data_IF_970414472322
#
_entry.id   IF_970414472322
#
_cell.length_a   1.000
_cell.length_b   1.000
_cell.length_c   1.000
_cell.angle_alpha   90.00
_cell.angle_beta   90.00
_cell.angle_gamma   90.00
#
_symmetry.space_group_name_H-M   'P 1'
#
loop_
_entity.id
_entity.type
_entity.pdbx_description
1 polymer ?
#
# COMPACT_ATOMS: atom_id res chain seq x y z
N UNK A 1 -0.80 20.48 42.57
CA UNK A 1 -1.57 19.89 42.31
C UNK A 1 -1.08 18.88 41.25
N UNK A 2 -0.95 17.65 41.25
CA UNK A 2 -0.16 16.81 40.45
C UNK A 2 -0.89 15.79 39.40
N UNK A 3 -2.24 16.64 39.19
CA UNK A 3 -3.18 16.28 38.28
C UNK A 3 -2.33 17.45 36.91
N UNK A 4 -2.76 18.93 37.32
CA UNK A 4 -1.88 19.73 36.28
C UNK A 4 -0.56 19.52 36.22
N UNK A 5 0.05 18.77 36.79
CA UNK A 5 1.62 18.99 36.20
C UNK A 5 1.33 17.60 35.43
N UNK A 6 0.83 16.21 35.33
CA UNK A 6 0.66 15.58 34.56
C UNK A 6 -0.04 15.94 33.43
N UNK A 7 -1.02 16.88 33.13
CA UNK A 7 -1.49 17.17 32.40
C UNK A 7 -0.95 18.63 31.37
N UNK A 8 0.17 19.24 31.96
CA UNK A 8 0.77 20.34 31.26
C UNK A 8 2.05 19.31 30.83
N UNK A 9 2.86 18.13 31.24
CA UNK A 9 3.45 17.49 31.06
C UNK A 9 2.78 16.49 29.54
N UNK A 10 1.52 15.90 29.50
CA UNK A 10 1.05 15.09 28.52
C UNK A 10 0.59 15.95 27.22
N UNK A 11 -0.19 17.14 27.41
CA UNK A 11 -0.40 18.21 26.28
C UNK A 11 0.92 18.98 25.55
N UNK A 12 2.00 18.80 26.09
CA UNK A 12 3.47 19.14 25.54
C UNK A 12 3.21 20.43 25.66
N UNK A 13 2.65 21.64 27.06
CA UNK A 13 2.67 22.68 27.16
C UNK A 13 3.69 23.51 27.49
N UNK A 14 4.52 22.89 27.89
CA UNK A 14 6.53 23.11 28.21
C UNK A 14 6.75 23.16 26.96
N UNK A 15 6.67 22.11 25.67
CA UNK A 15 7.14 22.29 24.56
C UNK A 15 6.58 23.40 23.53
N UNK A 16 5.12 23.77 24.09
CA UNK A 16 4.70 24.95 22.93
C UNK A 16 4.97 26.39 23.39
N UNK A 17 5.16 25.90 25.11
CA UNK A 17 6.03 27.66 25.74
C UNK A 17 7.43 27.98 25.53
N UNK A 18 7.98 26.28 25.35
CA UNK A 18 9.44 26.66 24.61
C UNK A 18 9.80 27.00 23.11
N UNK A 19 8.56 26.62 22.00
CA UNK A 19 8.75 27.33 20.88
C UNK A 19 8.21 29.00 20.92
N UNK A 20 7.18 28.78 21.36
CA UNK A 20 6.38 30.27 21.29
C UNK A 20 7.23 31.26 21.92
N UNK A 21 8.29 31.08 22.90
CA UNK A 21 9.42 31.86 23.35
C UNK A 21 10.41 32.32 22.35
N UNK A 22 10.96 30.98 21.51
CA UNK A 22 12.08 31.06 20.50
C UNK A 22 11.28 31.84 19.28
N UNK A 23 10.26 31.65 19.13
CA UNK A 23 9.33 31.70 17.69
C UNK A 23 8.65 33.17 17.57
N UNK A 24 8.21 33.44 16.33
CA UNK A 24 6.88 34.53 16.29
C UNK A 24 5.84 34.30 15.65
N UNK A 25 5.01 34.49 17.02
CA UNK A 25 3.69 33.98 16.99
C UNK A 25 2.67 35.01 15.88
N UNK A 26 3.53 36.30 16.04
CA UNK A 26 2.33 37.08 15.01
C UNK A 26 3.25 37.62 13.72
N UNK A 27 2.02 37.62 12.68
CA UNK A 27 2.52 37.33 11.39
C UNK A 27 1.77 38.07 10.22
N UNK A 28 2.64 39.38 9.49
CA UNK A 28 1.90 40.82 9.08
C UNK A 28 2.08 40.52 7.38
N UNK A 29 1.35 40.57 6.31
CA UNK A 29 1.93 40.75 5.16
C UNK A 29 3.03 41.89 5.14
N UNK A 30 3.62 42.48 3.94
CA UNK A 30 4.38 43.40 3.87
C UNK A 30 3.72 44.70 3.58
N UNK A 31 2.59 44.72 2.98
CA UNK A 31 1.81 45.54 1.95
C UNK A 31 0.66 46.17 3.22
N UNK A 32 0.38 45.63 3.91
CA UNK A 32 -0.42 46.03 5.24
C UNK A 32 0.58 46.44 6.39
N UNK A 33 1.18 45.61 6.38
CA UNK A 33 2.33 46.60 7.91
C UNK A 33 3.08 47.77 7.13
N UNK A 34 3.11 48.00 5.91
CA UNK A 34 3.67 49.09 5.22
C UNK A 34 2.80 50.23 5.35
N UNK A 35 1.13 50.05 4.75
CA UNK A 35 0.16 50.81 4.79
C UNK A 35 -0.29 50.92 6.39
N UNK A 36 -0.58 50.31 7.19
CA UNK A 36 -1.09 50.16 9.08
C UNK A 36 0.28 51.00 9.68
N UNK A 37 1.57 51.01 9.43
CA UNK A 37 2.27 51.86 10.31
C UNK A 37 3.09 52.57 9.66
N UNK A 38 3.17 52.88 8.33
CA UNK A 38 3.66 54.40 7.73
C UNK A 38 3.84 55.39 8.90
N UNK A 39 2.16 55.78 9.30
CA UNK A 39 2.26 56.95 10.00
C UNK A 39 2.71 56.94 11.20
N UNK A 40 3.81 55.84 11.62
CA UNK A 40 4.66 56.54 12.82
C UNK A 40 5.99 56.73 12.43
N UNK A 41 6.60 56.97 10.92
CA UNK A 41 7.46 57.67 10.46
C UNK A 41 7.48 57.78 9.01
N UNK A 42 6.73 58.90 8.81
CA UNK A 42 5.76 59.21 6.93
C UNK A 42 7.32 59.55 6.42
N UNK A 43 8.32 60.37 6.75
CA UNK A 43 9.95 60.73 6.51
C UNK A 43 10.19 59.31 5.70
N UNK A 44 10.19 57.78 6.56
CA UNK A 44 10.88 56.93 6.49
C UNK A 44 10.40 55.85 4.88
N UNK A 45 9.20 56.62 4.28
CA UNK A 45 8.88 56.04 3.43
C UNK A 45 8.35 57.55 2.35
N UNK A 46 9.11 57.82 1.39
CA UNK A 46 8.68 59.10 1.15
C UNK A 46 7.52 59.21 0.25
N UNK A 47 6.57 59.94 -0.06
CA UNK A 47 5.38 59.72 -1.26
C UNK A 47 5.93 60.02 -2.62
N UNK A 48 5.07 59.17 -3.30
CA UNK A 48 5.40 59.14 -5.08
C UNK A 48 6.61 58.36 -5.48
N UNK A 49 7.36 57.60 -4.23
CA UNK A 49 8.23 56.84 -5.07
C UNK A 49 8.02 55.85 -4.80
N UNK A 50 7.70 54.80 -5.87
CA UNK A 50 7.60 52.90 -5.65
C UNK A 50 8.70 52.59 -5.09
N UNK A 51 8.45 51.93 -4.20
CA UNK A 51 9.36 51.15 -3.01
C UNK A 51 8.92 49.80 -2.65
N UNK A 52 9.39 48.77 -2.84
CA UNK A 52 8.86 47.44 -3.04
C UNK A 52 8.67 46.83 -1.53
N UNK A 53 7.56 46.34 -0.95
CA UNK A 53 6.73 46.37 0.08
C UNK A 53 7.60 45.90 1.22
N UNK A 54 8.41 44.96 0.94
CA UNK A 54 9.66 44.29 1.83
C UNK A 54 10.51 45.84 2.51
N UNK A 55 11.43 45.87 1.39
CA UNK A 55 11.79 47.05 1.65
C UNK A 55 11.66 48.14 2.09
N UNK A 56 10.24 48.71 2.35
CA UNK A 56 9.30 49.69 2.50
C UNK A 56 9.46 49.30 4.21
N UNK A 57 9.12 47.67 4.88
CA UNK A 57 8.79 47.76 6.52
C UNK A 57 10.17 47.69 6.15
N UNK A 58 11.39 47.17 6.03
CA UNK A 58 12.86 47.16 6.38
C UNK A 58 13.39 48.66 6.97
N UNK A 59 12.76 49.41 6.24
CA UNK A 59 13.12 50.97 6.45
C UNK A 59 12.66 51.65 7.82
N UNK A 60 10.69 51.31 7.58
CA UNK A 60 10.13 51.60 8.59
C UNK A 60 10.56 51.51 9.99
N UNK A 61 10.87 49.46 10.15
CA UNK A 61 11.14 49.16 11.48
C UNK A 61 12.62 49.46 11.75
N UNK A 62 13.37 49.92 11.16
CA UNK A 62 14.87 50.61 11.16
C UNK A 62 14.83 51.28 11.53
N UNK A 63 13.97 52.81 10.79
CA UNK A 63 13.36 54.04 11.36
C UNK A 63 12.91 54.09 12.99
N UNK A 64 12.70 53.33 13.69
CA UNK A 64 11.96 53.17 14.66
C UNK A 64 13.22 52.78 15.36
N UNK A 65 12.60 53.01 16.79
CA UNK A 65 13.55 52.67 17.91
C UNK A 65 13.37 51.24 18.77
N UNK A 66 13.27 50.00 17.90
CA UNK A 66 12.70 49.01 18.64
C UNK A 66 13.70 47.91 18.26
N UNK A 67 13.81 46.87 19.29
CA UNK A 67 14.77 45.54 19.31
C UNK A 67 14.81 44.88 18.02
N UNK A 68 15.46 44.46 17.32
CA UNK A 68 15.89 43.54 15.74
C UNK A 68 15.69 42.41 16.50
N UNK A 69 15.90 41.92 17.43
CA UNK A 69 15.58 40.75 18.05
C UNK A 69 14.14 39.88 18.46
N UNK A 70 13.72 41.20 18.23
CA UNK A 70 11.93 41.23 18.81
C UNK A 70 10.93 40.79 16.93
N UNK A 71 11.82 41.02 15.77
CA UNK A 71 11.00 40.78 14.71
C UNK A 71 11.86 39.86 13.55
N UNK A 72 11.24 39.63 12.99
CA UNK A 72 11.68 38.83 11.80
C UNK A 72 11.66 38.95 10.15
N UNK A 73 12.19 39.15 9.25
CA UNK A 73 11.72 39.51 7.76
C UNK A 73 11.56 37.59 7.07
N UNK A 74 10.27 37.12 6.46
CA UNK A 74 10.53 35.85 5.43
C UNK A 74 10.20 36.93 4.47
N UNK A 75 9.80 35.73 3.28
CA UNK A 75 9.60 36.42 1.60
C UNK A 75 8.65 37.16 1.70
N UNK A 76 7.28 36.78 2.12
CA UNK A 76 5.69 37.40 1.95
C UNK A 76 5.89 38.20 2.99
N UNK A 77 6.12 37.79 4.26
CA UNK A 77 5.50 38.33 5.55
C UNK A 77 6.70 38.61 6.76
N UNK A 78 6.41 39.52 7.46
CA UNK A 78 6.91 39.85 8.68
C UNK A 78 6.36 39.28 9.75
N UNK A 79 7.35 38.88 11.00
CA UNK A 79 6.92 38.38 11.85
C UNK A 79 7.46 38.45 13.67
N UNK A 80 6.63 39.21 14.54
CA UNK A 80 6.74 39.78 15.23
C UNK A 80 6.40 38.86 16.71
N UNK A 81 7.80 39.14 17.71
CA UNK A 81 6.98 38.70 18.97
C UNK A 81 6.12 39.10 19.82
N UNK A 82 5.57 38.23 20.76
CA UNK A 82 4.67 38.41 21.30
C UNK A 82 4.73 40.12 22.31
N UNK A 83 4.03 40.71 22.20
CA UNK A 83 4.03 42.10 22.82
C UNK A 83 4.50 43.30 22.23
N UNK A 84 5.54 43.02 20.91
CA UNK A 84 6.12 43.75 20.08
C UNK A 84 4.81 44.61 19.29
N UNK A 85 3.93 44.26 18.42
CA UNK A 85 2.84 44.41 18.20
C UNK A 85 1.66 45.17 18.27
N UNK A 86 1.51 45.08 19.92
CA UNK A 86 1.14 45.87 20.94
C UNK A 86 1.20 47.22 21.36
N UNK A 87 2.88 46.80 21.16
CA UNK A 87 3.68 49.00 21.10
C UNK A 87 3.64 49.11 20.10
N UNK A 88 3.81 48.59 18.65
CA UNK A 88 3.40 49.49 17.23
C UNK A 88 2.16 50.04 17.08
N UNK A 89 0.82 49.34 17.83
CA UNK A 89 -0.32 49.68 17.93
C UNK A 89 -0.21 51.17 18.78
N UNK A 90 -0.23 51.09 20.21
CA UNK A 90 0.14 52.40 20.67
C UNK A 90 0.73 53.16 20.59
N UNK A 91 1.92 53.33 19.55
CA UNK A 91 3.05 53.95 19.38
C UNK A 91 2.18 55.01 17.98
N UNK A 92 1.25 53.93 17.41
CA UNK A 92 0.55 54.80 16.31
C UNK A 92 -1.02 55.24 16.66
N UNK A 93 -1.83 54.79 17.60
CA UNK A 93 -2.66 55.13 18.06
C UNK A 93 -2.43 56.70 18.99
N UNK A 94 -1.34 56.95 19.76
CA UNK A 94 -0.72 58.45 19.84
C UNK A 94 -0.73 59.35 18.74
N UNK A 95 -0.14 58.85 17.78
CA UNK A 95 0.42 59.68 16.43
C UNK A 95 -1.58 59.86 16.10
N UNK A 96 -2.11 58.98 15.57
CA UNK A 96 -4.09 58.81 14.78
C UNK A 96 -4.18 60.44 15.97
N UNK A 97 -4.53 60.05 17.34
CA UNK A 97 -4.96 61.06 18.54
C UNK A 97 -4.72 62.30 18.27
N UNK A 98 -3.20 62.51 17.38
CA UNK A 98 -3.05 63.80 17.39
C UNK A 98 -3.72 64.69 16.04
N UNK A 99 -3.65 63.65 14.86
CA UNK A 99 -4.11 63.82 13.83
C UNK A 99 -5.88 64.14 13.71
N UNK A 100 -5.74 63.38 14.59
CA UNK A 100 -7.36 63.33 14.38
C UNK A 100 -8.50 64.35 15.48
N UNK A 101 -7.09 64.77 16.56
CA UNK A 101 -7.57 65.94 16.97
C UNK A 101 -7.91 66.96 16.11
N UNK A 102 -6.76 67.26 15.37
CA UNK A 102 -6.58 68.77 14.32
C UNK A 102 -8.10 68.41 13.30
N UNK A 103 -8.17 67.38 12.83
CA UNK A 103 -9.18 67.21 11.78
C UNK A 103 -10.41 67.79 12.50
N UNK A 104 -11.21 67.07 13.71
CA UNK A 104 -12.08 67.18 14.65
C UNK A 104 -12.21 68.73 14.89
N UNK A 105 -10.99 69.40 15.13
CA UNK A 105 -10.77 71.00 15.49
C UNK A 105 -11.48 71.36 14.09
N UNK A 106 -11.32 71.21 13.02
CA UNK A 106 -11.47 71.97 11.78
C UNK A 106 -12.69 71.57 11.37
N UNK A 107 -13.50 70.62 11.39
CA UNK A 107 -14.59 70.10 10.95
C UNK A 107 -15.95 71.02 12.45
N UNK A 108 -15.29 70.86 13.16
CA UNK A 108 -16.23 71.17 14.41
C UNK A 108 -16.50 72.92 14.24
N UNK A 109 -14.87 74.09 14.18
CA UNK A 109 -14.56 75.01 13.34
C UNK A 109 -15.76 75.25 12.40
N UNK A 110 -15.49 74.21 11.27
CA UNK A 110 -16.79 74.47 10.09
C UNK A 110 -18.21 74.39 10.02
N UNK A 111 -18.70 73.55 10.86
CA UNK A 111 -19.94 73.20 11.62
C UNK A 111 -20.65 74.67 12.19
N UNK A 112 -19.06 75.32 13.05
CA UNK A 112 -19.98 76.30 13.82
C UNK A 112 -20.15 77.18 13.04
N UNK A 113 -18.70 77.81 12.13
CA UNK A 113 -19.40 78.89 10.99
C UNK A 113 -20.21 78.73 10.04
N UNK A 114 -20.75 77.86 10.02
CA UNK A 114 -22.31 77.68 9.33
C UNK A 114 -23.36 77.68 9.89
N UNK A 115 -23.25 77.36 11.14
CA UNK A 115 -24.62 77.57 11.81
C UNK A 115 -24.24 79.32 12.53
N UNK A 116 -23.37 79.76 12.63
CA UNK A 116 -23.02 81.18 12.40
C UNK A 116 -23.19 82.13 11.54
N UNK A 117 -23.70 81.50 10.12
CA UNK A 117 -24.05 82.24 9.41
C UNK A 117 -25.82 82.29 9.08
N UNK A 118 -26.07 81.00 9.51
CA UNK A 118 -27.44 80.78 9.98
C UNK A 118 -27.84 81.83 10.83
N UNK A 119 -27.32 81.58 11.78
CA UNK A 119 -27.73 83.02 12.88
C UNK A 119 -27.77 83.97 12.70
N UNK A 120 -26.88 84.90 11.51
CA UNK A 120 -26.90 86.04 10.84
C UNK A 120 -27.69 86.56 10.04
N UNK A 121 -27.96 85.06 9.07
CA UNK A 121 -29.18 85.40 7.88
C UNK A 121 -30.46 85.11 8.69
N UNK A 122 -30.55 84.82 9.67
CA UNK A 122 -31.97 84.64 10.92
C UNK A 122 -31.95 86.28 11.48
N UNK A 123 -30.84 86.66 11.84
CA UNK A 123 -31.02 88.52 12.68
C UNK A 123 -30.95 89.21 11.33
N UNK A 124 -31.28 88.62 10.54
CA UNK A 124 -31.07 90.12 9.25
C UNK A 124 -32.56 89.83 8.45
N UNK A 125 -32.49 88.39 8.38
CA UNK A 125 -34.44 88.17 7.90
C UNK A 125 -35.35 88.25 8.81
N UNK A 126 -35.07 88.84 10.24
CA UNK A 126 -35.84 88.94 11.41
C UNK A 126 -36.63 90.68 10.95
N UNK A 127 -35.40 91.34 11.11
CA UNK A 127 -35.58 93.00 10.63
C UNK A 127 -35.92 93.05 9.49
N UNK A 128 -36.33 92.28 8.40
CA UNK A 128 -36.80 92.63 7.32
C UNK A 128 -38.45 91.91 7.33
N UNK A 129 -38.37 90.92 7.90
CA UNK A 129 -39.98 90.36 8.25
C UNK A 129 -40.72 91.77 9.20
N UNK A 130 -39.96 92.19 10.12
CA UNK A 130 -40.74 93.14 10.75
C UNK A 130 -40.83 94.22 10.33
N UNK A 131 -40.10 94.62 9.51
CA UNK A 131 -40.67 95.86 8.70
C UNK A 131 -41.86 95.46 7.58
N UNK A 132 -41.21 94.33 6.90
CA UNK A 132 -42.52 94.05 5.85
C UNK A 132 -44.10 93.81 6.64
N UNK A 133 -43.96 93.21 7.71
CA UNK A 133 -45.45 93.01 8.16
C UNK A 133 -45.99 94.55 8.58
N UNK A 134 -44.88 95.36 9.18
CA UNK A 134 -45.62 96.91 9.67
C UNK A 134 -45.84 97.32 8.26
N UNK A 135 -45.24 97.21 6.71
CA UNK A 135 -45.69 97.71 5.45
C UNK A 135 -47.21 97.12 5.25
N UNK A 136 -46.89 95.55 5.52
CA UNK A 136 -47.88 94.99 4.55
C UNK A 136 -49.35 95.12 5.51
N UNK A 137 -49.16 95.86 6.78
CA UNK A 137 -50.35 96.42 7.85
C UNK A 137 -50.89 97.55 7.30
N UNK A 138 -50.26 98.17 6.85
CA UNK A 138 -50.28 99.40 5.92
C UNK A 138 -51.05 99.53 5.03
N UNK A 139 -50.54 98.61 4.00
CA UNK A 139 -50.86 98.74 2.88
C UNK A 139 -51.64 97.61 2.65
N UNK A 140 -52.40 96.77 3.58
CA UNK A 140 -53.19 95.29 2.90
C UNK A 140 -54.33 96.20 2.86
N UNK A 141 -54.84 96.90 3.46
CA UNK A 141 -56.32 97.46 3.24
C UNK A 141 -56.76 99.15 1.59
N UNK A 142 -55.09 99.24 1.29
CA UNK A 142 -54.85 100.01 -0.04
C UNK A 142 -55.86 99.12 -1.22
N UNK A 143 -57.02 100.23 -1.85
CA UNK A 143 -57.94 99.78 -2.77
C UNK A 143 -56.68 98.96 -3.99
N UNK A 144 -55.59 99.57 -4.48
CA UNK A 144 -54.61 99.16 -5.84
C UNK A 144 -53.92 97.85 -5.02
N UNK A 145 -53.34 97.45 -3.83
CA UNK A 145 -53.16 96.45 -3.42
C UNK A 145 -53.94 94.91 -3.48
N UNK A 146 -54.99 95.03 -3.07
CA UNK A 146 -56.32 94.33 -3.42
C UNK A 146 -56.61 93.96 -4.90
N UNK A 147 -56.29 94.95 -5.86
CA UNK A 147 -56.81 94.74 -6.86
C UNK A 147 -55.16 93.90 -7.71
N UNK A 148 -54.51 94.54 -7.79
CA UNK A 148 -52.98 93.06 -7.42
C UNK A 148 -52.97 91.38 -7.24
N UNK A 149 -53.42 91.64 -6.14
CA UNK A 149 -53.43 90.18 -5.76
C UNK A 149 -54.77 89.20 -6.39
N UNK A 150 -55.48 89.67 -6.86
CA UNK A 150 -57.00 89.86 -7.48
C UNK A 150 -56.50 89.52 -8.75
N UNK A 151 -55.37 90.28 -9.54
CA UNK A 151 -55.16 89.57 -10.86
C UNK A 151 -53.37 88.93 -10.93
N UNK A 152 -52.99 88.93 -10.07
CA UNK A 152 -51.73 88.10 -9.90
C UNK A 152 -51.36 86.43 -10.27
N UNK A 153 -52.94 85.67 -9.46
CA UNK A 153 -53.21 84.52 -9.59
C UNK A 153 -53.39 84.36 -10.98
N UNK A 154 -53.87 85.40 -12.16
CA UNK A 154 -54.58 85.01 -13.39
C UNK A 154 -53.43 84.95 -14.50
N UNK A 155 -52.45 85.43 -14.26
CA UNK A 155 -51.26 85.10 -14.65
C UNK A 155 -50.53 84.09 -15.09
N UNK A 156 -51.42 82.90 -15.08
CA UNK A 156 -51.26 81.48 -15.86
C UNK A 156 -49.87 81.28 -16.25
N UNK A 157 -49.08 82.09 -16.86
CA UNK A 157 -47.27 82.05 -17.83
C UNK A 157 -46.09 81.33 -16.85
N UNK A 158 -46.58 82.04 -15.53
CA UNK A 158 -45.16 81.25 -15.40
C UNK A 158 -45.19 80.52 -14.05
N UNK A 159 -46.17 79.69 -13.49
CA UNK A 159 -46.35 78.74 -12.95
C UNK A 159 -46.16 77.31 -13.58
N UNK A 160 -46.89 76.98 -15.05
CA UNK A 160 -46.72 76.56 -16.09
C UNK A 160 -45.15 76.07 -16.58
N UNK A 161 -44.73 77.27 -16.99
CA UNK A 161 -43.09 77.03 -17.43
C UNK A 161 -41.95 76.42 -15.99
N UNK A 162 -41.94 76.83 -14.75
CA UNK A 162 -41.14 76.20 -13.91
C UNK A 162 -41.77 74.32 -14.12
N UNK A 163 -43.20 74.34 -13.76
CA UNK A 163 -43.72 73.03 -14.07
C UNK A 163 -42.87 71.86 -15.10
N UNK A 164 -42.92 72.95 -16.36
CA UNK A 164 -42.83 72.26 -17.55
C UNK A 164 -40.67 71.68 -17.20
N UNK A 165 -40.38 72.90 -16.65
CA UNK A 165 -39.27 72.85 -16.53
C UNK A 165 -38.01 71.45 -15.66
N UNK A 166 -39.42 71.59 -15.28
CA UNK A 166 -38.97 70.33 -13.64
C UNK A 166 -39.20 69.05 -15.08
N UNK A 167 -40.46 69.16 -14.79
CA UNK A 167 -40.99 67.62 -15.65
C UNK A 167 -39.23 67.07 -16.61
N UNK A 168 -39.13 68.26 -17.21
CA UNK A 168 -37.93 68.03 -18.27
C UNK A 168 -37.27 67.82 -17.78
N UNK A 169 -36.45 68.45 -16.82
CA UNK A 169 -35.06 67.48 -15.86
C UNK A 169 -35.54 65.80 -15.42
N UNK A 170 -36.61 65.96 -14.76
CA UNK A 170 -36.72 64.13 -14.47
C UNK A 170 -36.66 63.41 -15.57
N UNK A 171 -36.86 63.77 -17.18
CA UNK A 171 -37.44 63.38 -18.09
C UNK A 171 -36.31 62.40 -18.36
N UNK A 172 -35.59 63.47 -18.37
CA UNK A 172 -33.75 63.19 -18.97
C UNK A 172 -33.20 62.58 -17.80
N UNK A 173 -33.29 62.67 -16.53
CA UNK A 173 -32.78 61.96 -15.59
C UNK A 173 -33.10 60.43 -15.43
N UNK A 174 -34.30 60.30 -15.92
CA UNK A 174 -35.17 58.75 -15.75
C UNK A 174 -34.55 58.32 -17.15
N UNK A 175 -34.47 58.87 -18.01
CA UNK A 175 -34.16 58.20 -19.64
C UNK A 175 -32.90 57.77 -19.10
N UNK A 176 -31.77 58.83 -19.09
CA UNK A 176 -30.34 58.74 -18.88
C UNK A 176 -30.13 57.09 -18.28
N UNK A 177 -30.50 57.36 -17.01
CA UNK A 177 -30.73 55.49 -15.62
C UNK A 177 -31.34 54.92 -16.26
N UNK A 178 -32.43 54.62 -17.14
CA UNK A 178 -32.44 53.36 -17.78
C UNK A 178 -31.88 52.95 -18.28
N UNK A 179 -31.10 53.77 -19.80
CA UNK A 179 -30.48 53.15 -20.64
C UNK A 179 -28.72 52.75 -19.99
N UNK A 180 -28.21 53.25 -18.97
CA UNK A 180 -27.19 52.76 -18.34
C UNK A 180 -27.67 51.49 -17.33
N UNK A 181 -28.80 51.43 -16.71
CA UNK A 181 -29.38 50.11 -16.21
C UNK A 181 -29.56 48.77 -17.34
N UNK A 182 -30.11 49.22 -18.13
CA UNK A 182 -30.71 48.21 -19.52
C UNK A 182 -28.96 47.82 -20.20
N UNK A 183 -28.12 48.59 -20.20
CA UNK A 183 -26.63 48.59 -20.61
C UNK A 183 -25.90 47.48 -19.58
N UNK A 184 -26.05 47.54 -18.43
CA UNK A 184 -25.34 46.91 -17.32
C UNK A 184 -26.06 45.42 -17.32
N UNK A 185 -27.51 45.54 -17.45
CA UNK A 185 -28.45 44.30 -17.55
C UNK A 185 -28.21 43.22 -18.41
N UNK A 186 -27.54 44.33 -19.35
CA UNK A 186 -27.29 42.90 -20.67
C UNK A 186 -25.94 42.51 -20.72
N UNK A 187 -24.62 43.34 -20.05
CA UNK A 187 -23.41 42.73 -19.82
C UNK A 187 -23.47 41.79 -18.45
N UNK A 188 -24.25 41.57 -17.68
CA UNK A 188 -24.72 40.89 -16.49
C UNK A 188 -25.11 39.34 -16.83
N UNK A 189 -26.07 39.52 -18.15
CA UNK A 189 -26.88 38.48 -18.22
C UNK A 189 -25.71 37.71 -19.27
N UNK A 190 -25.18 38.09 -20.46
CA UNK A 190 -23.97 37.50 -20.60
C UNK A 190 -22.95 37.00 -20.21
N UNK A 191 -22.26 37.48 -18.52
CA UNK A 191 -21.38 37.32 -18.44
C UNK A 191 -22.15 35.24 -17.46
N UNK A 192 -23.65 35.84 -17.02
CA UNK A 192 -24.17 34.57 -16.18
C UNK A 192 -24.38 33.42 -16.85
N UNK A 193 -24.65 33.69 -18.51
CA UNK A 193 -24.72 32.15 -19.43
C UNK A 193 -23.34 31.84 -19.14
N UNK A 194 -22.38 32.66 -19.48
CA UNK A 194 -20.97 32.16 -19.41
C UNK A 194 -20.59 31.37 -18.18
N UNK A 195 -20.75 31.56 -17.03
CA UNK A 195 -20.86 30.98 -15.90
C UNK A 195 -21.58 29.40 -15.92
N UNK A 196 -22.94 29.54 -16.45
CA UNK A 196 -23.96 28.21 -16.55
C UNK A 196 -23.62 27.68 -17.06
N UNK A 197 -22.89 27.86 -18.78
CA UNK A 197 -21.94 26.82 -19.21
C UNK A 197 -20.64 26.50 -18.21
N UNK A 198 -20.02 26.98 -18.32
CA UNK A 198 -18.82 26.78 -17.40
C UNK A 198 -19.50 25.54 -15.93
N UNK A 199 -20.32 26.06 -15.33
CA UNK A 199 -20.87 25.06 -14.17
C UNK A 199 -21.03 23.61 -15.27
N UNK A 200 -21.91 23.93 -15.98
CA UNK A 200 -22.44 22.42 -16.72
C UNK A 200 -21.63 22.03 -17.24
N UNK A 201 -20.64 22.51 -18.12
CA UNK A 201 -19.38 21.33 -18.63
C UNK A 201 -18.29 21.07 -17.32
N UNK A 202 -18.14 21.80 -16.19
CA UNK A 202 -17.68 21.12 -14.80
C UNK A 202 -18.20 20.29 -14.55
N UNK A 203 -20.00 20.21 -14.66
CA UNK A 203 -20.76 19.29 -13.94
C UNK A 203 -20.34 17.54 -14.65
N UNK A 204 -20.03 18.15 -15.91
CA UNK A 204 -20.40 16.76 -16.82
C UNK A 204 -19.27 16.11 -17.02
N UNK A 205 -17.87 17.11 -16.85
CA UNK A 205 -15.79 16.21 -16.30
C UNK A 205 -16.74 15.90 -15.32
N UNK A 206 -16.85 16.39 -14.10
CA UNK A 206 -17.39 15.55 -12.84
C UNK A 206 -17.65 14.18 -12.75
N UNK A 207 -19.04 13.95 -13.74
CA UNK A 207 -19.41 12.63 -13.91
C UNK A 207 -18.63 11.90 -14.54
N UNK A 208 -18.16 12.29 -15.90
CA UNK A 208 -17.17 11.25 -16.38
C UNK A 208 -15.90 10.97 -15.75
N UNK A 209 -15.68 12.11 -14.70
CA UNK A 209 -14.33 10.81 -13.91
C UNK A 209 -14.81 10.64 -13.14
N UNK A 210 -16.23 10.69 -12.43
CA UNK A 210 -16.87 9.69 -11.34
C UNK A 210 -17.22 8.40 -11.93
N UNK A 211 -17.32 7.93 -13.05
CA UNK A 211 -17.97 6.88 -13.98
C UNK A 211 -16.43 6.22 -14.21
N UNK A 212 -15.52 7.17 -14.60
CA UNK A 212 -14.17 6.66 -14.91
C UNK A 212 -13.52 6.04 -13.49
N UNK A 213 -13.83 7.12 -12.26
CA UNK A 213 -13.18 6.46 -10.83
C UNK A 213 -14.31 4.65 -10.52
N UNK A 214 -15.24 4.47 -10.64
CA UNK A 214 -16.41 3.30 -10.92
C UNK A 214 -15.61 2.38 -11.21
N UNK A 215 -15.26 2.32 -12.94
CA UNK A 215 -14.65 1.54 -13.82
C UNK A 215 -13.34 1.02 -12.92
N UNK A 216 -12.55 2.25 -12.78
CA UNK A 216 -10.88 1.54 -12.04
C UNK A 216 -11.40 0.89 -10.63
N UNK A 217 -12.53 1.22 -9.61
CA UNK A 217 -12.65 0.56 -8.51
C UNK A 217 -13.45 -1.17 -8.68
N UNK A 218 -14.04 -1.10 -10.09
CA UNK A 218 -14.61 -2.22 -10.50
C UNK A 218 -13.65 -3.07 -10.82
N UNK A 219 -12.78 -2.69 -11.58
CA UNK A 219 -11.27 -3.36 -11.89
C UNK A 219 -10.46 -3.87 -10.66
N UNK A 220 -10.35 -2.88 -10.26
CA UNK A 220 -9.66 -3.17 -8.74
C UNK A 220 -10.39 -3.81 -7.62
N UNK A 221 -11.48 -4.25 -7.42
CA UNK A 221 -11.90 -5.35 -6.64
C UNK A 221 -12.01 -6.51 -7.35
N UNK A 222 -11.99 -6.70 -8.74
CA UNK A 222 -12.14 -7.96 -9.85
C UNK A 222 -10.21 -8.50 -9.65
N UNK A 223 -9.55 -7.58 -8.84
CA UNK A 223 -7.68 -8.21 -8.96
C UNK A 223 -8.13 -8.40 -7.59
N UNK A 224 -8.22 -7.72 -6.60
CA UNK A 224 -8.73 -8.18 -4.88
C UNK A 224 -9.06 -9.71 -5.17
N UNK A 225 -9.92 -9.96 -5.46
CA UNK A 225 -10.81 -11.26 -5.66
C UNK A 225 -9.89 -12.22 -6.38
N UNK A 226 -9.24 -12.12 -7.44
CA UNK A 226 -8.46 -12.98 -8.35
C UNK A 226 -7.29 -13.18 -7.85
N UNK A 227 -6.29 -11.94 -6.85
CA UNK A 227 -5.33 -12.15 -5.83
C UNK A 227 -5.77 -13.20 -4.64
N UNK A 228 -7.00 -12.89 -4.03
CA UNK A 228 -7.31 -13.76 -2.83
C UNK A 228 -7.51 -15.32 -3.74
N UNK A 229 -7.72 -15.40 -4.71
CA UNK A 229 -8.38 -16.73 -5.42
C UNK A 229 -6.99 -17.79 -5.76
N UNK A 230 -6.02 -16.70 -6.07
CA UNK A 230 -4.67 -17.06 -6.50
C UNK A 230 -3.31 -17.46 -5.45
N UNK A 231 -3.72 -16.75 -4.27
CA UNK A 231 -3.12 -16.94 -3.01
C UNK A 231 -3.82 -18.25 -2.48
N UNK A 232 -4.93 -18.37 -2.66
CA UNK A 232 -5.46 -20.19 -1.90
C UNK A 232 -5.04 -21.22 -2.57
N UNK A 233 -4.92 -20.88 -3.90
CA UNK A 233 -4.25 -22.12 -5.11
C UNK A 233 -2.76 -21.78 -4.76
N UNK A 234 -2.10 -21.17 -4.85
CA UNK A 234 -0.47 -20.97 -4.03
C UNK A 234 -0.05 -21.91 -2.92
N UNK A 235 -1.09 -21.58 -1.82
CA UNK A 235 -0.74 -22.37 -0.43
C UNK A 235 -1.24 -23.87 -0.65
N UNK A 236 -2.52 -24.22 -1.69
CA UNK A 236 -2.44 -25.49 -1.80
C UNK A 236 -1.20 -26.32 -2.19
N UNK A 237 -0.94 -25.92 -3.34
CA UNK A 237 0.06 -26.18 -4.20
C UNK A 237 1.33 -25.96 -3.41
N UNK A 238 1.78 -25.25 -2.05
CA UNK A 238 2.86 -25.25 -1.80
C UNK A 238 2.87 -26.80 -0.42
N UNK A 239 1.44 -26.33 0.20
CA UNK A 239 0.84 -27.93 0.84
C UNK A 239 0.95 -29.03 0.38
N UNK A 240 0.90 -29.27 -0.14
CA UNK A 240 0.92 -31.19 -1.92
C UNK A 240 2.79 -30.63 -2.17
N UNK A 241 3.36 -29.77 -2.68
CA UNK A 241 4.32 -30.02 -2.69
C UNK A 241 5.25 -30.62 -1.32
N UNK A 242 5.00 -29.70 -0.33
CA UNK A 242 5.31 -29.89 0.88
C UNK A 242 5.38 -31.81 1.39
N UNK A 243 4.47 -32.34 1.56
CA UNK A 243 3.24 -33.78 0.99
C UNK A 243 4.61 -35.02 0.64
N UNK A 244 4.57 -34.47 -0.98
CA UNK A 244 5.27 -35.09 -2.05
C UNK A 244 6.41 -35.14 -1.88
N UNK A 245 7.41 -33.93 -1.27
CA UNK A 245 8.55 -33.85 -0.55
C UNK A 245 9.04 -34.90 0.58
N UNK A 246 8.01 -35.28 1.41
CA UNK A 246 8.08 -36.10 2.47
C UNK A 246 7.90 -37.32 1.81
N UNK A 247 7.01 -37.83 1.30
CA UNK A 247 6.86 -38.93 0.32
C UNK A 247 7.97 -38.76 -0.25
N UNK A 248 8.62 -38.70 -1.18
CA UNK A 248 10.04 -38.87 -2.00
C UNK A 248 10.98 -38.99 -0.68
N UNK A 249 11.16 -37.99 0.14
CA UNK A 249 11.79 -38.53 1.29
C UNK A 249 12.11 -39.71 2.23
N UNK A 250 10.46 -40.37 2.48
CA UNK A 250 10.64 -41.21 3.08
C UNK A 250 10.46 -42.50 1.84
N UNK A 251 10.69 -42.25 0.17
CA UNK A 251 11.52 -43.28 -0.48
C UNK A 251 12.42 -43.50 -0.81
N UNK A 252 13.12 -42.48 -0.22
CA UNK A 252 14.62 -42.46 -1.09
C UNK A 252 15.18 -42.96 0.59
N UNK A 253 14.72 -42.97 1.66
CA UNK A 253 14.84 -43.44 2.84
C UNK A 253 14.46 -45.04 2.82
N UNK A 254 13.35 -45.57 2.18
CA UNK A 254 13.28 -46.91 1.92
C UNK A 254 14.15 -47.46 1.11
N UNK A 255 14.49 -46.55 0.39
CA UNK A 255 15.44 -47.40 -1.24
C UNK A 255 16.59 -47.61 -0.57
N UNK A 256 17.43 -46.73 0.25
CA UNK A 256 18.79 -46.56 0.91
C UNK A 256 18.83 -48.27 1.82
N UNK A 257 17.51 -48.48 2.45
CA UNK A 257 17.07 -49.73 3.57
C UNK A 257 17.42 -50.86 2.01
N UNK A 258 16.83 -50.66 1.74
CA UNK A 258 16.23 -51.89 0.57
C UNK A 258 17.99 -52.37 0.04
N UNK A 259 18.02 -50.96 -0.71
CA UNK A 259 20.15 -51.37 -1.15
C UNK A 259 20.95 -51.75 -0.65
N UNK A 260 21.18 -51.56 1.23
CA UNK A 260 21.68 -52.28 1.97
C UNK A 260 21.46 -53.85 2.24
N UNK A 261 19.95 -54.02 2.43
CA UNK A 261 19.71 -55.25 2.63
C UNK A 261 20.08 -56.37 0.83
N UNK A 262 19.91 -55.43 0.33
CA UNK A 262 20.14 -56.20 -1.37
C UNK A 262 21.77 -56.80 -1.17
N UNK A 263 22.74 -55.34 -0.81
CA UNK A 263 23.82 -55.49 -0.80
C UNK A 263 24.39 -56.95 0.17
N UNK A 264 23.41 -56.52 1.63
CA UNK A 264 24.32 -57.58 1.98
C UNK A 264 23.80 -59.12 1.71
N UNK A 265 22.48 -59.05 1.42
CA UNK A 265 22.43 -60.66 0.66
C UNK A 265 23.37 -60.88 -0.50
N UNK A 266 23.69 -60.01 -1.86
CA UNK A 266 25.04 -60.75 -2.09
C UNK A 266 26.25 -61.14 -1.61
N UNK A 267 25.99 -60.44 -0.34
CA UNK A 267 27.83 -60.77 -0.18
C UNK A 267 27.23 -62.46 0.93
N UNK A 268 26.04 -62.21 1.04
CA UNK A 268 26.01 -63.53 1.95
C UNK A 268 26.15 -64.92 0.70
N UNK A 269 25.42 -64.52 -0.69
CA UNK A 269 25.28 -65.84 -1.65
C UNK A 269 27.00 -65.82 -1.93
N UNK A 270 27.19 -64.16 -2.16
CA UNK A 270 28.85 -64.84 -2.42
C UNK A 270 29.96 -65.46 -1.80
N UNK A 271 29.26 -65.81 -0.52
CA UNK A 271 30.51 -66.10 0.72
C UNK A 271 29.93 -67.21 0.51
N UNK A 272 28.33 -68.04 0.49
CA UNK A 272 27.89 -69.23 0.21
C UNK A 272 28.41 -69.90 -1.15
N UNK A 273 28.55 -68.99 -2.01
CA UNK A 273 29.17 -69.99 -3.11
C UNK A 273 30.60 -70.35 -3.19
N UNK A 274 31.35 -69.43 -2.34
CA UNK A 274 32.55 -69.88 -1.53
C UNK A 274 32.48 -70.63 -1.04
N UNK A 275 31.74 -71.02 -0.34
CA UNK A 275 31.48 -72.26 0.83
C UNK A 275 31.44 -73.36 -0.38
N UNK A 276 29.95 -73.50 -1.08
CA UNK A 276 28.99 -74.35 -1.43
C UNK A 276 31.23 -75.41 -2.60
N UNK A 277 31.80 -73.96 -3.53
CA UNK A 277 32.98 -74.38 -4.23
C UNK A 277 34.16 -74.99 -3.25
N UNK A 278 33.66 -74.83 -1.76
CA UNK A 278 34.89 -75.37 -1.14
C UNK A 278 34.49 -77.06 -0.60
N UNK A 279 33.25 -76.85 -0.26
CA UNK A 279 32.35 -78.45 -0.38
C UNK A 279 32.20 -79.02 -1.25
N UNK A 280 31.92 -78.55 -2.34
CA UNK A 280 32.41 -79.39 -3.69
C UNK A 280 33.75 -80.09 -3.79
N UNK A 281 34.60 -79.27 -4.12
CA UNK A 281 36.00 -79.41 -3.72
C UNK A 281 36.84 -80.86 -2.95
N UNK A 282 36.02 -80.66 -1.87
CA UNK A 282 35.99 -81.93 -0.38
C UNK A 282 35.31 -82.74 -0.64
N UNK A 283 34.33 -82.19 -1.67
CA UNK A 283 33.49 -83.96 -1.78
C UNK A 283 34.23 -84.61 -2.77
N UNK A 284 34.56 -83.83 -4.22
CA UNK A 284 35.56 -84.60 -5.31
C UNK A 284 36.43 -85.19 -4.81
N UNK A 285 37.17 -84.78 -3.69
CA UNK A 285 38.49 -85.03 -3.00
C UNK A 285 37.86 -86.79 -2.41
N UNK A 286 36.90 -86.67 -1.70
CA UNK A 286 36.35 -88.01 -1.20
C UNK A 286 35.82 -88.64 -2.13
N UNK A 287 34.70 -88.43 -3.31
CA UNK A 287 34.95 -89.25 -4.45
C UNK A 287 35.75 -89.79 -4.96
N UNK A 288 36.72 -89.10 -5.73
CA UNK A 288 38.02 -89.63 -5.79
C UNK A 288 38.71 -90.75 -4.95
N UNK A 289 38.34 -90.25 -3.68
CA UNK A 289 38.87 -91.56 -2.33
C UNK A 289 38.33 -92.50 -2.26
N UNK A 290 37.03 -92.50 -2.74
CA UNK A 290 36.22 -93.53 -2.72
C UNK A 290 36.22 -94.30 -3.89
N UNK A 291 36.41 -93.80 -5.34
CA UNK A 291 36.28 -94.47 -6.69
C UNK A 291 37.99 -95.23 -6.58
N UNK A 292 38.72 -94.55 -5.79
CA UNK A 292 40.29 -95.46 -5.55
C UNK A 292 40.30 -96.64 -5.34
N UNK A 293 39.03 -96.92 -3.94
CA UNK A 293 38.79 -97.99 -3.04
C UNK A 293 37.74 -98.82 -3.83
N UNK A 294 37.03 -98.52 -4.38
CA UNK A 294 35.62 -98.92 -5.82
C UNK A 294 37.03 -99.84 -6.38
N UNK A 295 37.56 -99.14 -7.41
CA UNK A 295 38.36 -99.89 -8.10
C UNK A 295 39.49 -100.57 -7.51
N UNK A 296 40.00 -100.97 -6.47
CA UNK A 296 40.49 -101.80 -5.68
C UNK A 296 39.88 -103.02 -5.23
N UNK A 297 38.41 -102.65 -4.50
CA UNK A 297 38.03 -104.07 -4.50
C UNK A 297 37.39 -104.89 -5.40
N UNK A 298 37.30 -103.95 -6.89
CA UNK A 298 36.53 -104.93 -8.33
C UNK A 298 38.14 -105.75 -8.13
N UNK A 299 39.45 -105.22 -8.25
CA UNK A 299 40.29 -106.08 -8.25
C UNK A 299 40.62 -107.34 -7.29
N UNK A 300 39.83 -106.87 -6.07
CA UNK A 300 40.39 -108.12 -5.47
C UNK A 300 39.21 -109.07 -5.53
N UNK A 301 37.94 -108.47 -6.12
CA UNK A 301 36.80 -109.55 -7.01
C UNK A 301 37.02 -110.37 -7.69
N UNK A 302 37.83 -109.72 -9.05
CA UNK A 302 38.19 -111.14 -10.19
C UNK A 302 39.48 -111.84 -9.52
N UNK A 303 40.58 -110.99 -8.58
CA UNK A 303 41.37 -112.58 -7.88
C UNK A 303 40.43 -113.29 -7.18
N UNK A 304 39.28 -112.76 -6.90
CA UNK A 304 38.55 -114.33 -6.03
C UNK A 304 37.56 -115.02 -7.19
N UNK A 305 37.22 -114.15 -7.88
CA UNK A 305 36.63 -114.87 -9.35
C UNK A 305 37.67 -116.08 -10.12
N UNK A 306 39.04 -115.87 -10.26
CA UNK A 306 40.09 -116.70 -10.77
C UNK A 306 40.06 -117.63 -9.75
N UNK A 307 40.22 -117.48 -8.80
CA UNK A 307 40.78 -118.99 -7.63
C UNK A 307 39.35 -119.70 -7.42
N UNK A 308 37.73 -119.47 -7.58
CA UNK A 308 36.69 -120.04 -7.65
C UNK A 308 36.65 -120.93 -8.81
N UNK A 309 37.22 -120.66 -9.81
CA UNK A 309 37.14 -121.41 -10.99
C UNK A 309 38.19 -122.13 -11.25
N UNK A 310 39.48 -122.18 -10.85
CA UNK A 310 40.58 -123.05 -10.27
C UNK A 310 40.12 -124.61 -9.59
N UNK A 311 39.08 -123.88 -8.33
CA UNK A 311 38.72 -124.52 -7.54
C UNK A 311 37.78 -125.81 -8.29
N UNK A 312 36.71 -125.40 -9.25
CA UNK A 312 35.82 -126.25 -9.84
C UNK A 312 36.47 -127.26 -10.78
N UNK A 313 37.48 -126.76 -11.66
CA UNK A 313 38.15 -127.31 -12.27
C UNK A 313 39.08 -128.36 -11.81
N UNK A 314 39.36 -128.60 -10.38
CA UNK A 314 40.12 -129.32 -9.77
C UNK A 314 39.16 -130.52 -9.07
N UNK A 315 37.73 -130.31 -9.06
CA UNK A 315 36.67 -131.07 -8.48
C UNK A 315 36.38 -131.91 -9.58
N UNK A 316 36.25 -131.88 -11.22
CA UNK A 316 35.49 -132.60 -12.23
C UNK A 316 36.72 -133.33 -12.66
N UNK A 317 38.25 -133.22 -12.35
CA UNK A 317 39.19 -134.07 -12.17
C UNK A 317 39.15 -135.55 -11.21
N UNK A 318 38.30 -134.71 -10.04
CA UNK A 318 38.33 -135.49 -9.39
C UNK A 318 37.51 -136.50 -9.26
N UNK A 319 36.29 -136.34 -10.09
CA UNK A 319 35.20 -137.12 -10.16
C UNK A 319 35.64 -138.09 -11.44
N UNK A 320 36.14 -137.74 -12.29
CA UNK A 320 36.59 -138.46 -13.66
C UNK A 320 37.31 -139.45 -13.14
N UNK A 321 38.49 -139.48 -12.63
CA UNK A 321 39.39 -140.54 -11.83
C UNK A 321 38.76 -141.57 -11.06
N UNK A 322 37.61 -141.31 -10.53
CA UNK A 322 36.45 -142.27 -9.69
C UNK A 322 35.58 -143.15 -10.43
N UNK A 323 35.38 -142.72 -11.59
CA UNK A 323 34.62 -143.83 -12.54
C UNK A 323 35.23 -144.44 -13.18
N UNK A 324 36.48 -144.28 -13.72
CA UNK A 324 37.67 -145.17 -14.42
C UNK A 324 37.88 -146.25 -13.73
N UNK A 325 38.21 -145.94 -12.17
CA UNK A 325 38.57 -147.33 -10.81
C UNK A 325 37.05 -148.08 -10.98
N UNK A 326 36.23 -147.88 -11.21
CA UNK A 326 35.01 -148.64 -10.79
C UNK A 326 34.77 -149.49 -11.83
N UNK A 327 35.31 -148.92 -13.19
CA UNK A 327 34.74 -149.97 -14.69
C UNK A 327 36.15 -150.65 -14.40
N UNK A 328 36.95 -151.07 -13.97
CA UNK A 328 37.83 -151.85 -14.23
C UNK A 328 37.76 -153.27 -13.06
N UNK A 329 36.87 -152.42 -11.76
CA UNK A 329 36.94 -153.91 -11.20
C UNK A 329 35.85 -154.61 -11.23
N UNK A 330 34.48 -153.94 -12.28
CA UNK A 330 33.59 -154.69 -12.86
C UNK A 330 33.78 -155.73 -13.73
N UNK A 331 35.05 -155.53 -14.61
CA UNK A 331 35.48 -156.15 -15.76
C UNK A 331 36.26 -157.64 -14.95
N UNK A 332 37.32 -157.21 -13.52
CA UNK A 332 37.89 -158.13 -12.82
C UNK A 332 36.95 -159.21 -12.38
N UNK A 333 35.71 -158.80 -11.69
CA UNK A 333 34.24 -159.62 -11.07
C UNK A 333 33.86 -160.30 -12.20
N UNK A 334 33.50 -160.20 -13.39
CA UNK A 334 32.74 -161.14 -14.27
C UNK A 334 33.99 -162.23 -14.74
N UNK A 335 35.35 -162.20 -15.35
CA UNK A 335 36.21 -163.05 -15.51
C UNK A 335 36.32 -164.25 -14.45
N UNK A 336 36.28 -163.77 -13.45
CA UNK A 336 36.60 -164.50 -12.39
C UNK A 336 34.89 -165.83 -11.89
N UNK A 337 33.53 -165.03 -12.65
CA UNK A 337 32.76 -165.65 -11.75
C UNK A 337 32.55 -166.69 -13.80
N UNK A 338 33.19 -166.51 -14.51
CA UNK A 338 32.77 -167.45 -16.01
C UNK A 338 34.17 -168.77 -15.67
N UNK A 339 35.04 -167.74 -15.22
CA UNK A 339 36.10 -169.34 -14.52
C UNK A 339 35.89 -170.09 -13.54
N UNK A 340 35.49 -169.95 -12.70
CA UNK A 340 34.64 -170.63 -11.14
C UNK A 340 33.12 -171.88 -11.82
N UNK A 341 32.81 -171.26 -12.69
CA UNK A 341 31.32 -172.07 -13.60
C UNK A 341 31.88 -173.20 -14.30
N UNK A 342 33.16 -173.13 -15.31
CA UNK A 342 33.49 -174.00 -15.80
C UNK A 342 34.40 -174.92 -15.43
N UNK A 343 35.06 -174.81 -13.79
CA UNK A 343 35.76 -175.90 -12.79
C UNK A 343 35.39 -176.64 -11.89
N UNK A 344 33.61 -176.76 -11.58
CA UNK A 344 32.99 -177.20 -10.59
C UNK A 344 31.82 -177.98 -11.15
N UNK A 345 31.80 -178.43 -11.95
CA UNK A 345 30.51 -179.95 -11.94
C UNK A 345 31.13 -181.09 -13.23
N UNK A 346 32.81 -181.18 -12.73
CA UNK A 346 32.99 -182.62 -13.78
C UNK A 346 34.20 -182.95 -12.13
N UNK A 347 33.46 -183.46 -11.32
CA UNK A 347 33.83 -184.16 -10.41
C UNK A 347 32.70 -184.72 -9.45
N UNK A 348 32.10 -186.42 -9.60
CA UNK A 348 31.09 -186.73 -8.61
C UNK A 348 31.45 -186.84 -7.02
N UNK A 349 30.14 -186.90 -6.49
CA UNK A 349 29.73 -187.13 -4.87
C UNK A 349 29.29 -185.86 -3.95
#
# INVERSE_FOLDING_TARGET
NPLVMHQLRCNGVLEGIRICRKGFPNRILYGDFRQRYRILNPAAIPEGQFIDSRKGAEKLLGSIDIDHNQYKFGHTKVFFKAGLLGLLEEMRDERLSRIITRIQAQARGQLMRIEFKKILERRDALLVIQWNVRAFMGVKNWPWMKLYFKIKPLLKSAETEKEMQTMKEEFGRLKEALEKSEARRKELEEKMVSLLQEKNDLQLQVQAEQDNLNDAEERCDQLIKNKIQLEAKAKELTERLEDEEEMNAELTAKKRKLEDECSELKKDIDDLELSLAKVEKEKHATENKVKNLTEEMAGLDETIAKLTKEKKALQEAHQQALDDLQAEEDKVNTLTKAKVKLEQQADDV
#
